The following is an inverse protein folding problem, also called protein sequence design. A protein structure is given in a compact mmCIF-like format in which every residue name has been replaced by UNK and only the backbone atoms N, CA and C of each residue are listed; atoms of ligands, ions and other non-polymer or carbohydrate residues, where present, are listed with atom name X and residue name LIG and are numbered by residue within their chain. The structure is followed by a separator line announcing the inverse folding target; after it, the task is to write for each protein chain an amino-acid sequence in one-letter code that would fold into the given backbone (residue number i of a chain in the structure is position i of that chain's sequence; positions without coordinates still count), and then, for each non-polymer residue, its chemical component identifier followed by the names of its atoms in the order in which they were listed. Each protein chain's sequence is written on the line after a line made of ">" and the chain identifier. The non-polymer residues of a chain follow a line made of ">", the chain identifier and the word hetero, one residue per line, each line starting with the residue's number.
data_IF_004164899070
#
_entry.id   IF_004164899070
#
_cell.length_a   1.000
_cell.length_b   1.000
_cell.length_c   1.000
_cell.angle_alpha   90.00
_cell.angle_beta   90.00
_cell.angle_gamma   90.00
#
_symmetry.space_group_name_H-M   'P 1'
#
loop_
_entity.id
_entity.type
_entity.pdbx_description
1 polymer ?
#
# COMPACT_ATOMS: atom_id res chain seq x y z
N UNK A 1 20.94 -0.83 -7.44
CA UNK A 1 20.19 -0.13 -7.80
C UNK A 1 19.06 0.15 -6.85
N UNK A 2 18.62 1.40 -6.32
CA UNK A 2 17.29 2.08 -5.31
C UNK A 2 16.15 1.36 -5.72
N UNK A 3 15.65 0.75 -5.14
CA UNK A 3 13.85 0.29 -5.41
C UNK A 3 13.14 1.64 -6.37
N UNK A 4 13.39 2.86 -5.81
CA UNK A 4 12.47 3.63 -6.38
C UNK A 4 13.27 4.13 -7.46
N UNK A 5 14.82 4.45 -7.68
CA UNK A 5 15.13 4.11 -9.02
C UNK A 5 14.55 3.33 -9.99
N UNK A 6 14.57 2.06 -9.75
CA UNK A 6 14.10 0.90 -10.70
C UNK A 6 12.64 1.23 -10.69
N UNK A 7 11.70 1.64 -9.84
CA UNK A 7 10.26 2.10 -10.11
C UNK A 7 10.03 3.26 -11.43
N UNK A 8 10.73 3.87 -10.98
CA UNK A 8 10.80 5.53 -11.70
C UNK A 8 11.29 5.23 -13.81
N UNK A 9 12.54 4.43 -13.49
CA UNK A 9 13.38 4.39 -14.30
C UNK A 9 13.55 3.24 -15.69
N UNK A 10 13.41 2.11 -14.54
CA UNK A 10 13.43 0.83 -15.30
C UNK A 10 12.19 -0.18 -15.42
N UNK A 11 11.25 -0.22 -14.36
CA UNK A 11 9.89 -0.70 -14.63
C UNK A 11 8.84 -0.52 -15.76
N UNK A 12 8.94 0.96 -16.67
CA UNK A 12 7.81 0.88 -17.38
C UNK A 12 8.73 0.65 -19.00
N UNK A 13 9.96 0.30 -18.93
CA UNK A 13 10.77 -0.86 -20.39
C UNK A 13 10.19 -2.06 -19.99
N UNK A 14 9.81 -2.10 -19.02
CA UNK A 14 9.72 -3.60 -18.85
C UNK A 14 8.21 -4.09 -19.00
N UNK A 15 8.13 -5.90 -20.11
CA UNK A 15 6.99 -5.99 -20.68
C UNK A 15 6.07 -6.37 -19.55
N UNK A 16 6.35 -7.00 -18.33
CA UNK A 16 6.10 -7.65 -17.30
C UNK A 16 5.62 -6.46 -16.22
N UNK A 17 6.46 -5.58 -16.10
CA UNK A 17 5.98 -4.91 -15.23
C UNK A 17 4.26 -3.85 -15.98
N UNK A 18 4.74 -3.55 -17.43
CA UNK A 18 3.62 -3.08 -18.08
C UNK A 18 2.11 -3.37 -17.80
N UNK A 19 1.99 -4.94 -18.19
CA UNK A 19 0.74 -5.92 -18.09
C UNK A 19 0.54 -5.70 -16.76
N UNK A 20 1.30 -6.21 -15.43
CA UNK A 20 1.18 -5.94 -14.21
C UNK A 20 0.69 -4.95 -13.90
N UNK A 21 1.22 -3.48 -13.83
CA UNK A 21 0.75 -2.43 -13.86
C UNK A 21 -1.18 -1.87 -14.33
N UNK A 22 -1.10 -2.74 -15.53
CA UNK A 22 -2.47 -2.47 -16.13
C UNK A 22 -3.46 -3.24 -15.71
N UNK A 23 -3.07 -4.47 -15.06
CA UNK A 23 -3.82 -5.12 -14.63
C UNK A 23 -4.10 -4.66 -12.94
N UNK A 24 -3.41 -4.13 -12.45
CA UNK A 24 -3.28 -3.30 -11.36
C UNK A 24 -3.89 -2.19 -11.53
N UNK A 25 -4.23 -1.47 -12.15
CA UNK A 25 -4.84 0.21 -12.57
C UNK A 25 -3.69 0.93 -11.81
N UNK A 26 -2.54 0.74 -12.10
CA UNK A 26 -1.41 1.71 -11.78
C UNK A 26 -0.84 2.27 -12.91
N UNK A 27 -0.52 3.60 -13.03
CA UNK A 27 0.12 4.54 -13.63
C UNK A 27 1.73 4.27 -13.65
N UNK A 28 2.41 3.99 -14.17
CA UNK A 28 4.09 3.64 -14.20
C UNK A 28 4.26 5.13 -14.21
N UNK A 29 5.23 5.88 -13.75
CA UNK A 29 5.86 7.07 -13.86
C UNK A 29 6.58 7.48 -14.94
N UNK A 30 7.54 6.46 -15.82
CA UNK A 30 7.77 7.04 -16.65
C UNK A 30 9.10 7.64 -16.82
N UNK A 31 10.01 7.52 -15.49
CA UNK A 31 11.28 8.50 -15.72
C UNK A 31 10.78 9.98 -15.02
N UNK A 32 9.15 10.01 -14.36
CA UNK A 32 8.82 11.03 -13.61
C UNK A 32 9.23 11.21 -12.43
N UNK A 33 9.83 11.74 -11.82
CA UNK A 33 10.33 11.48 -9.93
C UNK A 33 9.40 12.25 -9.29
N UNK A 34 8.62 13.23 -9.38
CA UNK A 34 7.35 14.14 -9.12
C UNK A 34 6.17 13.54 -8.46
N UNK A 35 5.07 13.85 -7.76
CA UNK A 35 4.51 13.22 -7.58
C UNK A 35 3.82 11.86 -6.84
N UNK A 36 2.95 11.34 -6.32
CA UNK A 36 2.52 10.30 -5.76
C UNK A 36 3.00 8.97 -6.40
N UNK A 37 2.71 8.61 -7.79
CA UNK A 37 2.98 7.97 -8.31
C UNK A 37 4.32 7.44 -8.52
N UNK A 38 5.33 8.51 -8.34
CA UNK A 38 7.09 8.15 -8.15
C UNK A 38 7.46 7.36 -6.80
N UNK A 39 6.22 7.25 -6.15
CA UNK A 39 6.61 7.59 -4.40
C UNK A 39 6.32 5.62 -4.75
N UNK A 40 7.19 4.97 -3.32
CA UNK A 40 7.10 3.26 -3.47
C UNK A 40 5.73 2.94 -3.06
N UNK A 41 5.32 4.26 -2.39
CA UNK A 41 3.94 3.22 -0.79
C UNK A 41 3.05 3.15 -2.44
N UNK A 42 2.57 4.01 -3.93
CA UNK A 42 1.79 3.74 -4.17
C UNK A 42 1.69 2.50 -5.33
N UNK A 43 2.76 1.86 -5.26
CA UNK A 43 2.56 0.29 -6.63
C UNK A 43 2.75 -0.78 -5.07
N UNK A 44 3.18 -0.27 -4.12
CA UNK A 44 3.51 -1.53 -2.85
C UNK A 44 1.92 -1.67 -2.58
N UNK A 45 0.69 -0.27 -2.36
CA UNK A 45 -0.18 -0.35 -1.59
C UNK A 45 -1.27 -0.87 -2.52
N UNK A 46 -0.68 -0.74 -4.40
CA UNK A 46 -2.04 -1.28 -5.23
C UNK A 46 -1.70 -3.09 -4.90
N UNK A 47 -0.50 -3.50 -4.92
CA UNK A 47 -0.17 -5.19 -5.00
C UNK A 47 -0.65 -5.75 -3.58
N UNK A 48 -0.58 -4.61 -2.34
CA UNK A 48 -1.26 -5.29 -1.27
C UNK A 48 -2.46 -5.10 -0.81
N UNK A 49 -3.33 -4.39 -2.07
CA UNK A 49 -4.72 -4.61 -1.66
C UNK A 49 -5.46 -5.27 -2.46
N UNK A 50 -4.51 -5.88 -3.53
CA UNK A 50 -4.87 -6.82 -4.42
C UNK A 50 -4.57 -8.11 -4.08
N UNK A 51 -3.64 -8.36 -3.17
CA UNK A 51 -3.10 -9.84 -2.61
C UNK A 51 -2.27 -10.23 -3.30
N UNK A 52 -1.40 -9.49 -4.11
CA UNK A 52 -0.17 -9.43 -4.94
C UNK A 52 0.88 -9.28 -4.75
N UNK A 53 1.13 -8.52 -3.50
CA UNK A 53 2.35 -8.05 -2.46
C UNK A 53 2.94 -9.25 -2.58
N UNK A 54 3.53 -10.08 -3.19
CA UNK A 54 4.90 -11.22 -4.03
C UNK A 54 6.04 -11.16 -4.16
N UNK A 55 6.95 -12.00 -4.08
CA UNK A 55 8.71 -11.24 -3.89
C UNK A 55 8.87 -11.42 -5.72
N UNK A 56 7.98 -12.05 -6.48
CA UNK A 56 7.86 -12.05 -7.76
C UNK A 56 7.19 -10.74 -8.28
N UNK A 57 6.31 -10.28 -7.67
CA UNK A 57 5.52 -9.00 -7.87
C UNK A 57 6.65 -7.83 -7.77
N UNK A 58 7.02 -7.88 -6.66
CA UNK A 58 8.20 -6.90 -6.32
C UNK A 58 9.22 -6.64 -6.86
N UNK A 59 10.26 -7.91 -6.93
CA UNK A 59 10.98 -7.92 -8.51
C UNK A 59 10.52 -7.04 -9.80
N UNK A 60 9.77 -7.46 -10.56
CA UNK A 60 8.98 -6.93 -11.46
C UNK A 60 9.07 -5.35 -11.19
N UNK A 61 8.35 -4.74 -10.44
CA UNK A 61 8.31 -3.36 -10.09
C UNK A 61 9.80 -2.76 -9.54
N UNK A 62 10.41 -3.50 -8.77
CA UNK A 62 11.30 -2.58 -8.14
C UNK A 62 12.82 -3.38 -8.32
N UNK A 63 12.53 -4.36 -8.53
CA UNK A 63 14.42 -4.95 -8.94
C UNK A 63 14.62 -5.67 -7.83
N UNK A 64 14.01 -5.93 -6.96
CA UNK A 64 13.87 -6.33 -5.39
C UNK A 64 13.39 -7.59 -4.60
N UNK A 65 13.33 -8.00 -4.16
CA UNK A 65 12.52 -8.99 -3.26
C UNK A 65 11.42 -8.53 -2.68
N UNK A 66 11.96 -7.33 -1.63
CA UNK A 66 10.87 -6.31 -0.92
C UNK A 66 11.41 -5.44 -0.38
N UNK A 67 10.30 -4.48 -0.12
CA UNK A 67 10.66 -3.09 0.24
C UNK A 67 10.20 -3.17 1.85
N UNK A 68 10.73 -4.18 2.82
CA UNK A 68 9.97 -4.32 3.97
C UNK A 68 9.45 -3.39 4.73
N UNK A 69 9.99 -1.91 5.32
CA UNK A 69 9.21 -1.19 6.04
C UNK A 69 8.09 -0.45 5.51
N UNK A 70 8.17 -0.13 3.97
CA UNK A 70 6.99 0.64 3.43
C UNK A 70 6.26 -0.54 3.18
N UNK A 71 6.38 -1.57 2.69
CA UNK A 71 5.74 -2.92 2.84
C UNK A 71 4.58 -3.21 3.87
N UNK A 72 5.91 -3.26 5.12
CA UNK A 72 4.95 -3.66 6.36
C UNK A 72 4.12 -2.32 6.90
N UNK A 73 4.53 -1.05 6.69
CA UNK A 73 3.48 0.04 6.97
C UNK A 73 2.28 -0.15 5.98
N UNK A 74 2.07 -0.51 4.62
CA UNK A 74 1.52 -0.33 4.02
C UNK A 74 0.56 -1.63 4.09
N UNK A 75 0.71 -2.51 4.23
CA UNK A 75 0.10 -3.72 4.88
C UNK A 75 -0.88 -3.81 6.02
N UNK A 76 -0.23 -2.55 7.15
CA UNK A 76 -0.90 -2.73 8.23
C UNK A 76 -2.08 -1.50 8.25
N UNK A 77 -2.07 -0.23 7.33
CA UNK A 77 -2.88 0.70 7.09
C UNK A 77 -3.98 0.11 6.09
N UNK A 78 -3.72 -1.14 5.15
CA UNK A 78 -4.59 -1.43 4.42
C UNK A 78 -5.47 -2.29 5.28
N UNK A 79 -5.17 -3.34 6.27
CA UNK A 79 -6.09 -4.24 6.78
C UNK A 79 -6.68 -3.18 8.17
N UNK A 80 -6.16 -2.58 8.09
CA UNK A 80 -6.87 -1.03 9.03
C UNK A 80 -7.91 -0.69 8.31
N UNK A 81 -7.78 -0.57 7.10
CA UNK A 81 -9.10 0.23 6.14
C UNK A 81 -10.17 0.26 6.85
N UNK A 82 -10.95 -1.06 6.70
CA UNK A 82 -12.19 -1.47 7.52
C UNK A 82 -12.93 -1.23 8.71
N UNK A 83 -11.37 -0.74 9.39
CA UNK A 83 -12.04 -0.28 10.85
C UNK A 83 -11.30 1.48 11.01
N UNK A 84 -11.78 2.08 9.95
CA UNK A 84 -11.57 3.38 10.04
C UNK A 84 -12.92 4.13 9.65
N UNK A 85 -13.30 4.94 10.49
CA UNK A 85 -14.29 5.56 10.59
C UNK A 85 -14.75 6.45 9.26
N UNK A 86 -16.24 6.18 8.80
CA UNK A 86 -16.46 6.94 7.49
C UNK A 86 -16.69 8.71 8.01
N UNK A 87 -16.30 8.98 6.97
CA UNK A 87 -15.83 10.50 6.82
C UNK A 87 -14.70 11.16 7.27
N UNK A 88 -14.10 10.09 8.53
CA UNK A 88 -12.63 11.02 8.96
C UNK A 88 -11.47 11.17 7.87
N UNK A 89 -10.75 11.26 8.02
CA UNK A 89 -9.52 12.28 7.12
C UNK A 89 -8.48 10.95 6.69
N UNK A 90 -8.38 9.97 7.17
CA UNK A 90 -7.95 8.70 7.25
C UNK A 90 -8.51 8.18 6.28
N UNK A 91 -9.89 7.95 6.17
CA UNK A 91 -10.88 7.50 5.08
C UNK A 91 -10.63 7.96 3.91
N UNK A 92 -10.84 9.47 4.18
CA UNK A 92 -10.12 10.10 2.97
C UNK A 92 -9.04 9.84 2.38
N UNK A 93 -8.32 9.85 2.54
CA UNK A 93 -6.88 9.88 2.12
C UNK A 93 -6.82 8.22 1.96
N UNK A 94 -7.43 7.46 2.74
CA UNK A 94 -7.15 5.85 1.69
C UNK A 94 -8.01 6.08 0.51
N UNK A 95 -9.30 6.65 0.05
CA UNK A 95 -9.90 6.53 -0.84
C UNK A 95 -8.78 7.10 -1.64
N UNK A 96 -8.31 8.53 -1.79
CA UNK A 96 -7.50 8.85 -2.63
C UNK A 96 -6.51 8.39 -2.87
N UNK A 97 -5.70 7.17 -2.02
CA UNK A 97 -4.89 6.19 -2.59
C UNK A 97 -4.89 5.49 -3.41
N UNK A 98 -6.31 4.83 -3.40
CA UNK A 98 -6.99 3.59 -3.73
C UNK A 98 -7.46 4.23 -5.33
N UNK A 99 -7.85 5.13 -5.33
CA UNK A 99 -8.39 5.56 -6.62
C UNK A 99 -7.76 4.62 -8.04
N UNK A 100 -9.11 3.91 -8.78
CA UNK A 100 -9.11 2.99 -9.67
C UNK A 100 -8.31 1.94 -9.37
N UNK A 101 -8.30 1.45 -7.82
CA UNK A 101 -8.13 -0.01 -7.51
C UNK A 101 -9.32 -0.44 -8.30
N UNK A 102 -8.63 -1.95 -8.80
CA UNK A 102 -9.37 -2.92 -9.43
C UNK A 102 -10.51 -3.91 -9.02
N UNK A 103 -10.00 -4.10 -7.28
CA UNK A 103 -10.50 -5.09 -6.72
C UNK A 103 -9.80 -4.93 -5.04
N UNK A 104 -10.70 -4.69 -3.88
CA UNK A 104 -9.90 -4.73 -2.34
C UNK A 104 -10.26 -6.44 -2.23
N UNK A 105 -9.30 -6.66 -2.02
CA UNK A 105 -8.61 -8.33 -1.60
C UNK A 105 -7.54 -8.87 -1.03
N UNK A 106 -7.22 -8.11 -0.12
CA UNK A 106 -5.94 -8.12 0.56
C UNK A 106 -5.89 -9.77 1.61
N UNK A 107 -4.56 -10.16 0.98
CA UNK A 107 -4.08 -11.00 2.01
C UNK A 107 -4.63 -11.22 2.88
N UNK A 108 -5.07 -12.20 4.03
CA UNK A 108 -5.21 -12.49 5.23
C UNK A 108 -3.98 -11.76 6.17
N UNK A 109 -4.39 -11.32 7.53
CA UNK A 109 -3.13 -10.90 8.20
C UNK A 109 -2.28 -12.24 8.70
N UNK A 110 -1.36 -12.22 8.81
CA UNK A 110 -0.28 -12.98 9.54
C UNK A 110 -0.33 -12.64 10.72
N UNK A 111 -0.34 -14.03 11.81
CA UNK A 111 -0.53 -13.32 13.25
C UNK A 111 0.33 -12.25 13.85
N UNK A 112 1.09 -11.88 13.25
CA UNK A 112 2.29 -10.58 13.80
C UNK A 112 1.28 -9.51 13.24
N UNK A 113 0.82 -9.38 11.78
CA UNK A 113 -0.06 -8.39 11.40
C UNK A 113 -1.41 -8.14 12.33
N UNK A 114 -2.06 -8.98 12.87
CA UNK A 114 -3.08 -9.02 13.40
C UNK A 114 -2.85 -8.63 15.04
N UNK A 115 -1.76 -9.04 15.55
CA UNK A 115 -1.02 -8.46 17.26
C UNK A 115 -0.90 -7.08 17.18
N UNK A 116 -0.38 -6.47 15.61
CA UNK A 116 0.06 -5.08 15.68
C UNK A 116 -1.43 -4.41 15.43
N UNK A 117 -2.43 -4.89 14.81
CA UNK A 117 -3.58 -4.09 14.46
C UNK A 117 -3.83 -3.91 15.87
N UNK A 118 -4.23 -5.36 16.60
CA UNK A 118 -5.21 -5.27 18.15
C UNK A 118 -4.48 -4.17 18.81
N UNK A 119 -3.21 -4.24 18.95
CA UNK A 119 -2.94 -3.29 19.87
C UNK A 119 -2.77 -1.52 19.27
N UNK A 120 -3.05 -1.50 18.26
CA UNK A 120 -3.42 0.05 17.49
C UNK A 120 -4.67 0.35 17.52
N UNK A 121 -5.33 -0.94 17.70
CA UNK A 121 -6.93 -0.40 17.45
C UNK A 121 -7.36 -0.21 19.12
N UNK A 122 -6.89 -0.70 20.22
CA UNK A 122 -6.80 -0.79 21.16
C UNK A 122 -6.66 0.92 21.86
N UNK A 123 -5.46 1.28 21.26
CA UNK A 123 -4.77 2.41 21.69
C UNK A 123 -5.99 3.39 21.01
N UNK A 124 -6.19 3.48 19.67
CA UNK A 124 -7.24 4.41 19.28
C UNK A 124 -8.46 4.42 20.56
N UNK A 125 -9.09 3.51 20.46
CA UNK A 125 -10.36 3.46 21.50
C UNK A 125 -9.69 3.51 22.84
N UNK A 126 -8.85 3.31 23.53
CA UNK A 126 -8.36 3.95 24.82
C UNK A 126 -8.43 5.61 24.86
N UNK A 127 -7.63 6.59 23.73
CA UNK A 127 -7.60 7.23 23.80
C UNK A 127 -9.05 7.75 23.19
N UNK A 128 -9.79 7.75 22.47
CA UNK A 128 -11.12 8.24 22.23
C UNK A 128 -12.03 8.42 23.46
N UNK A 129 -11.78 6.79 24.40
CA UNK A 129 -12.47 6.98 25.84
C UNK A 129 -12.19 8.42 26.88
N UNK A 130 -10.84 8.65 26.42
CA UNK A 130 -10.35 9.42 27.46
C UNK A 130 -10.38 10.97 27.08
N UNK A 131 -10.73 11.25 25.02
CA UNK A 131 -11.13 12.49 25.13
C UNK A 131 -12.33 12.23 24.98
N UNK A 132 -13.26 11.66 24.65
CA UNK A 132 -14.87 11.73 25.41
C UNK A 132 -15.64 11.57 26.26
N UNK A 133 -15.01 11.82 27.42
CA UNK A 133 -15.01 12.39 28.81
C UNK A 133 -14.82 13.96 29.34
N UNK A 134 -16.11 14.20 28.91
CA UNK A 134 -16.11 15.77 29.30
C UNK A 134 -17.72 16.05 29.20
#
# INVERSE_FOLDING_TARGET
>A
MQAQQFWVNEAHKQPDARALANDQGLELPAGNFQGLKAGLKYPIRRLVMTGKDTPENFRIFFGVDSVPDIHAETRKEVLMTPTVQEGSPSQMMNRFWDEGCPSFSPRPATEAEQAEIQRQLDFIQGFSGFLGSR
#
